data_IF_785442567907
#
_entry.id   IF_785442567907
#
_cell.length_a   1.000
_cell.length_b   1.000
_cell.length_c   1.000
_cell.angle_alpha   90.00
_cell.angle_beta   90.00
_cell.angle_gamma   90.00
#
_symmetry.space_group_name_H-M   'P 1'
#
loop_
_entity.id
_entity.type
_entity.pdbx_description
1 polymer ?
#
# COMPACT_ATOMS: atom_id res chain seq x y z
N UNK A 1 43.54 -3.94 -16.95
CA UNK A 1 42.44 -5.46 -17.18
C UNK A 1 42.44 -5.40 -16.06
N UNK A 2 41.20 -5.08 -15.25
CA UNK A 2 40.97 -6.22 -13.88
C UNK A 2 40.87 -7.51 -13.76
N UNK A 3 41.45 -8.12 -12.94
CA UNK A 3 41.53 -9.44 -13.04
C UNK A 3 40.58 -10.28 -11.90
N UNK A 4 39.54 -10.69 -12.66
CA UNK A 4 38.79 -11.25 -12.36
C UNK A 4 39.44 -12.93 -11.75
N UNK A 5 38.45 -13.37 -10.29
CA UNK A 5 38.86 -14.07 -9.28
C UNK A 5 37.70 -14.97 -9.04
N UNK A 6 37.45 -16.16 -10.06
CA UNK A 6 36.55 -17.02 -9.54
C UNK A 6 36.95 -18.46 -8.70
N UNK A 7 36.14 -17.92 -7.81
CA UNK A 7 36.26 -18.62 -6.16
C UNK A 7 34.67 -19.60 -6.44
N UNK A 8 35.19 -21.24 -5.53
CA UNK A 8 34.26 -22.08 -6.08
C UNK A 8 33.37 -21.89 -4.32
N UNK A 9 32.10 -21.55 -4.33
CA UNK A 9 31.95 -21.45 -2.51
C UNK A 9 31.02 -22.76 -2.36
N UNK A 10 30.70 -23.15 -1.09
CA UNK A 10 29.88 -23.90 -0.64
C UNK A 10 28.49 -23.64 0.30
N UNK A 11 28.25 -22.55 -0.32
CA UNK A 11 26.94 -21.83 0.05
C UNK A 11 25.83 -21.24 -1.21
N UNK A 12 24.77 -21.36 -0.90
CA UNK A 12 23.92 -20.86 -2.67
C UNK A 12 23.42 -19.50 -2.65
N UNK A 13 24.13 -18.96 -3.66
CA UNK A 13 23.50 -17.41 -3.89
C UNK A 13 21.84 -17.17 -4.25
N UNK A 14 21.63 -16.30 -3.64
CA UNK A 14 19.88 -16.03 -3.90
C UNK A 14 19.85 -14.31 -4.72
N UNK A 15 19.14 -14.31 -5.60
CA UNK A 15 18.80 -12.91 -6.32
C UNK A 15 18.17 -12.54 -5.80
N UNK A 16 17.60 -12.79 -4.80
CA UNK A 16 16.22 -12.61 -4.13
C UNK A 16 16.31 -12.09 -2.82
N UNK A 17 18.03 -11.73 -2.18
CA UNK A 17 17.98 -11.54 -0.93
C UNK A 17 17.35 -9.90 -0.30
N UNK A 18 16.61 -9.20 -1.09
CA UNK A 18 15.85 -7.82 -0.58
C UNK A 18 14.72 -8.50 0.20
N UNK A 19 13.97 -9.82 -0.58
CA UNK A 19 12.63 -10.43 0.51
C UNK A 19 12.74 -10.90 2.22
N UNK A 20 13.97 -10.78 2.55
CA UNK A 20 14.21 -10.67 3.98
C UNK A 20 13.74 -9.56 4.94
N UNK A 21 14.15 -8.73 3.87
CA UNK A 21 13.62 -6.85 4.20
C UNK A 21 12.47 -7.36 4.47
N UNK A 22 11.16 -7.30 3.13
CA UNK A 22 10.44 -7.41 3.37
C UNK A 22 9.43 -8.48 3.91
N UNK A 23 9.71 -9.97 4.60
CA UNK A 23 9.63 -10.31 5.26
C UNK A 23 9.65 -10.19 6.99
N UNK A 24 11.42 -9.42 7.16
CA UNK A 24 11.53 -8.87 8.49
C UNK A 24 10.15 -7.37 8.80
N UNK A 25 9.49 -6.85 7.90
CA UNK A 25 8.25 -5.94 7.78
C UNK A 25 7.12 -6.97 8.13
N UNK A 26 7.01 -8.09 7.15
CA UNK A 26 5.51 -8.67 7.68
C UNK A 26 5.19 -9.34 8.79
N UNK A 27 7.03 -9.51 9.32
CA UNK A 27 6.81 -10.26 11.15
C UNK A 27 5.80 -9.05 11.92
N UNK A 28 5.80 -7.79 11.89
CA UNK A 28 5.38 -6.90 12.64
C UNK A 28 3.41 -7.47 12.34
N UNK A 29 3.31 -8.04 11.47
CA UNK A 29 1.54 -7.99 10.66
C UNK A 29 1.10 -9.64 11.31
N UNK A 30 1.80 -10.55 11.91
CA UNK A 30 1.82 -11.93 12.40
C UNK A 30 0.56 -12.10 13.53
N UNK A 31 0.10 -10.75 13.85
CA UNK A 31 -1.20 -10.91 14.79
C UNK A 31 -2.22 -10.95 13.35
N UNK A 32 -1.79 -9.68 12.53
CA UNK A 32 -3.14 -9.59 11.50
C UNK A 32 -3.28 -10.59 10.79
N UNK A 33 -2.39 -11.51 10.58
CA UNK A 33 -2.66 -12.65 9.83
C UNK A 33 -3.32 -13.88 10.10
N UNK A 34 -2.70 -14.00 11.66
CA UNK A 34 -3.36 -14.65 12.72
C UNK A 34 -5.09 -14.66 12.44
N UNK A 35 -5.23 -13.51 12.44
CA UNK A 35 -6.81 -12.86 12.66
C UNK A 35 -7.58 -13.32 11.16
N UNK A 36 -7.09 -12.29 10.03
CA UNK A 36 -7.08 -13.35 8.78
C UNK A 36 -7.28 -15.10 8.41
N UNK A 37 -6.74 -15.71 8.70
CA UNK A 37 -6.88 -17.08 9.13
C UNK A 37 -7.63 -17.36 10.33
N UNK A 38 -8.44 -16.89 11.12
CA UNK A 38 -9.27 -17.84 12.04
C UNK A 38 -11.06 -16.88 11.42
N UNK A 39 -10.65 -15.53 10.68
CA UNK A 39 -11.93 -15.07 10.07
C UNK A 39 -12.43 -15.95 9.06
N UNK A 40 -11.29 -16.60 8.19
CA UNK A 40 -11.36 -17.19 6.66
C UNK A 40 -11.00 -18.21 6.76
N UNK A 41 -11.34 -19.25 8.12
CA UNK A 41 -10.88 -21.13 7.75
C UNK A 41 -10.98 -21.79 6.83
N UNK A 42 -9.70 -22.15 6.42
CA UNK A 42 -9.90 -23.30 5.42
C UNK A 42 -9.46 -25.20 6.03
N UNK A 43 -10.18 -25.72 5.42
CA UNK A 43 -10.75 -26.71 5.99
C UNK A 43 -9.48 -28.10 5.25
N UNK A 44 -8.38 -27.23 4.67
CA UNK A 44 -6.93 -27.83 4.68
C UNK A 44 -6.19 -27.06 3.26
N UNK A 45 -5.50 -27.38 2.95
CA UNK A 45 -4.43 -26.07 2.23
C UNK A 45 -3.24 -25.56 2.85
N UNK A 46 -3.57 -24.79 1.42
CA UNK A 46 -2.46 -23.25 1.64
C UNK A 46 -3.37 -22.21 2.14
N UNK A 47 -2.57 -21.57 4.12
CA UNK A 47 -3.69 -20.97 4.43
C UNK A 47 -3.82 -19.32 3.64
N UNK A 48 -4.54 -19.04 4.46
CA UNK A 48 -5.01 -17.27 3.71
C UNK A 48 -3.66 -16.30 3.82
N UNK A 49 -3.17 -16.60 4.90
CA UNK A 49 -1.94 -15.45 5.55
C UNK A 49 -0.68 -16.16 4.35
N UNK A 50 -0.42 -17.52 4.19
CA UNK A 50 0.58 -17.80 3.21
C UNK A 50 0.35 -17.08 1.72
N UNK A 51 -1.15 -17.07 1.45
CA UNK A 51 -1.69 -16.67 0.11
C UNK A 51 -1.22 -15.30 -0.29
N UNK A 52 -1.44 -14.01 0.80
CA UNK A 52 -1.23 -12.76 0.91
C UNK A 52 0.30 -13.04 1.22
N UNK A 53 0.88 -13.61 1.86
CA UNK A 53 2.62 -13.28 2.11
C UNK A 53 3.43 -13.61 0.38
N UNK A 54 2.99 -14.81 -0.17
CA UNK A 54 3.31 -15.06 -1.41
C UNK A 54 2.73 -14.31 -2.29
N UNK A 55 1.64 -13.13 -2.42
CA UNK A 55 1.46 -12.45 -3.40
C UNK A 55 2.33 -11.14 -3.45
N UNK A 56 2.59 -10.84 -2.26
CA UNK A 56 3.45 -9.49 -1.55
C UNK A 56 5.15 -10.04 -1.88
N UNK A 57 5.29 -11.22 -1.54
CA UNK A 57 6.86 -11.51 -2.17
C UNK A 57 6.79 -11.46 -3.69
N UNK A 58 5.66 -11.83 -4.91
CA UNK A 58 6.02 -11.34 -5.94
C UNK A 58 5.38 -9.93 -6.30
N UNK A 59 5.20 -9.13 -6.00
CA UNK A 59 5.00 -7.89 -6.35
C UNK A 59 6.27 -6.95 -5.54
N UNK A 60 6.63 -7.63 -4.28
CA UNK A 60 8.08 -6.72 -3.97
C UNK A 60 9.13 -7.48 -5.29
N UNK A 61 9.07 -8.04 -6.19
CA UNK A 61 10.16 -9.13 -7.02
C UNK A 61 9.40 -7.83 -8.32
N UNK A 62 8.30 -7.16 -8.01
CA UNK A 62 7.82 -6.71 -9.59
C UNK A 62 7.48 -7.61 -10.37
N UNK A 63 6.76 -8.53 -9.71
CA UNK A 63 5.94 -9.45 -10.26
C UNK A 63 4.45 -9.53 -10.26
N UNK A 64 3.56 -8.84 -10.94
CA UNK A 64 2.33 -8.78 -11.01
C UNK A 64 1.21 -10.29 -11.68
N UNK A 65 1.97 -11.02 -12.25
CA UNK A 65 1.44 -12.08 -12.93
C UNK A 65 1.42 -13.26 -11.78
N UNK A 66 0.27 -13.79 -10.90
CA UNK A 66 0.63 -15.10 -10.44
C UNK A 66 0.78 -16.39 -10.78
N UNK A 67 1.23 -16.53 -12.22
CA UNK A 67 2.08 -17.50 -12.87
C UNK A 67 3.86 -17.65 -12.46
N UNK A 68 4.21 -16.57 -12.03
CA UNK A 68 5.43 -16.18 -11.74
C UNK A 68 5.71 -16.96 -10.29
N UNK A 69 4.20 -17.38 -9.53
CA UNK A 69 4.72 -18.53 -8.83
C UNK A 69 5.34 -19.34 -8.62
N UNK A 70 5.26 -19.73 -9.57
CA UNK A 70 6.06 -21.12 -10.11
C UNK A 70 7.45 -21.15 -9.91
N UNK A 71 7.85 -20.26 -10.19
CA UNK A 71 9.36 -19.94 -10.22
C UNK A 71 9.80 -20.69 -8.94
N UNK A 72 9.08 -19.86 -7.78
CA UNK A 72 9.59 -20.12 -6.56
C UNK A 72 9.55 -21.61 -5.84
N UNK A 73 8.79 -22.81 -6.56
CA UNK A 73 8.62 -23.78 -5.98
C UNK A 73 9.36 -24.62 -5.22
N UNK A 74 10.77 -24.50 -5.66
CA UNK A 74 11.61 -25.40 -4.67
C UNK A 74 12.59 -23.95 -4.27
N UNK A 75 12.40 -22.48 -4.30
CA UNK A 75 12.78 -22.17 -3.55
C UNK A 75 13.07 -22.24 -2.19
N UNK A 76 13.81 -22.59 -1.36
CA UNK A 76 13.83 -22.52 0.10
C UNK A 76 13.76 -21.17 0.80
N UNK A 77 14.66 -20.32 0.22
CA UNK A 77 14.88 -18.54 0.57
C UNK A 77 13.33 -18.01 0.51
N UNK A 78 12.54 -17.83 -0.58
CA UNK A 78 11.51 -17.12 -0.81
C UNK A 78 10.55 -17.62 0.28
N UNK A 79 10.37 -18.78 0.83
CA UNK A 79 9.31 -19.34 1.77
C UNK A 79 9.80 -19.01 3.09
N UNK A 80 11.03 -18.78 3.25
CA UNK A 80 11.79 -18.77 4.63
C UNK A 80 11.79 -16.95 4.72
N UNK A 81 12.15 -16.44 4.14
CA UNK A 81 12.02 -15.16 3.90
C UNK A 81 10.87 -14.52 4.47
N UNK A 82 9.92 -14.88 4.02
CA UNK A 82 8.52 -14.25 3.85
C UNK A 82 7.50 -15.35 5.01
N UNK A 83 8.19 -16.21 5.28
CA UNK A 83 7.12 -17.00 6.61
C UNK A 83 6.23 -17.64 6.30
N UNK A 84 6.18 -18.25 4.97
CA UNK A 84 5.58 -18.85 4.10
C UNK A 84 5.57 -20.67 4.61
N UNK A 85 4.22 -20.65 5.23
CA UNK A 85 4.46 -22.65 5.39
C UNK A 85 3.99 -23.20 4.38
N UNK A 86 3.05 -22.99 3.36
CA UNK A 86 3.42 -23.86 2.37
C UNK A 86 2.82 -22.76 0.64
N UNK A 87 3.67 -23.28 0.13
CA UNK A 87 3.68 -21.96 -1.27
C UNK A 87 2.59 -22.45 -2.13
N UNK A 88 1.40 -21.67 -3.03
CA UNK A 88 0.63 -21.83 -3.57
C UNK A 88 0.88 -22.40 -4.98
N UNK A 89 0.28 -23.00 -5.55
CA UNK A 89 0.35 -22.82 -7.26
C UNK A 89 0.04 -21.76 -7.29
N UNK A 90 0.38 -21.60 -9.22
CA UNK A 90 -0.89 -20.41 -9.88
C UNK A 90 -2.11 -20.19 -9.60
N UNK A 91 -2.86 -21.59 -10.04
CA UNK A 91 -4.11 -21.75 -9.96
C UNK A 91 -4.86 -21.83 -8.58
N UNK A 92 -4.16 -21.99 -7.50
CA UNK A 92 -4.28 -21.82 -5.93
C UNK A 92 -4.51 -20.48 -5.51
N UNK A 93 -3.53 -19.30 -5.63
CA UNK A 93 -3.21 -18.26 -5.93
C UNK A 93 -4.38 -17.39 -5.96
N UNK A 94 -4.68 -17.92 -7.95
CA UNK A 94 -5.66 -16.92 -8.63
C UNK A 94 -6.76 -16.97 -8.03
N UNK A 95 -7.31 -18.41 -7.92
CA UNK A 95 -8.72 -18.58 -7.08
C UNK A 95 -9.17 -18.14 -5.94
N UNK A 96 -7.61 -18.66 -4.97
CA UNK A 96 -8.27 -17.66 -3.66
C UNK A 96 -8.12 -15.89 -3.34
N UNK A 97 -7.29 -15.62 -4.23
CA UNK A 97 -7.67 -14.03 -4.49
C UNK A 97 -8.78 -13.17 -5.15
N UNK A 98 -9.38 -14.24 -6.05
CA UNK A 98 -10.56 -13.92 -6.77
C UNK A 98 -11.59 -14.33 -5.93
N UNK A 99 -11.81 -15.70 -5.41
CA UNK A 99 -12.84 -15.80 -4.04
C UNK A 99 -12.99 -14.88 -2.68
N UNK A 100 -11.87 -14.38 -2.50
CA UNK A 100 -11.97 -13.71 -0.97
C UNK A 100 -11.27 -12.55 -1.70
N UNK A 101 -11.27 -11.67 -2.64
CA UNK A 101 -10.97 -10.27 -2.62
C UNK A 101 -11.42 -9.48 -1.78
N UNK A 102 -13.14 -9.27 -2.05
CA UNK A 102 -13.98 -8.63 -0.85
C UNK A 102 -13.28 -8.87 0.40
N UNK A 103 -13.27 -9.63 1.03
CA UNK A 103 -13.05 -10.18 2.58
C UNK A 103 -11.58 -9.80 2.52
N UNK A 104 -10.94 -9.92 1.98
CA UNK A 104 -9.21 -9.89 2.06
C UNK A 104 -9.27 -7.78 2.28
N UNK A 105 -10.47 -6.96 0.98
CA UNK A 105 -9.98 -5.93 1.36
C UNK A 105 -9.91 -5.23 2.63
N UNK A 106 -10.76 -5.78 3.78
CA UNK A 106 -10.90 -5.28 5.09
C UNK A 106 -10.26 -5.76 5.57
N UNK A 107 -8.90 -6.26 5.34
CA UNK A 107 -8.02 -6.93 6.30
C UNK A 107 -6.76 -5.93 5.67
N UNK A 108 -6.46 -4.98 4.71
CA UNK A 108 -5.52 -4.45 4.09
C UNK A 108 -5.26 -2.78 4.69
N UNK A 109 -6.40 -2.41 5.54
CA UNK A 109 -6.14 -0.93 5.76
C UNK A 109 -5.42 -0.83 7.64
N UNK A 110 -6.10 -2.12 8.02
CA UNK A 110 -5.55 -2.59 9.93
C UNK A 110 -3.69 -2.97 9.39
N UNK A 111 -3.67 -3.57 8.59
CA UNK A 111 -2.11 -4.40 8.30
C UNK A 111 -1.24 -2.82 7.98
N UNK A 112 -2.09 -2.00 6.78
CA UNK A 112 -1.37 -0.91 6.63
C UNK A 112 -1.09 0.43 8.04
N UNK A 113 -1.99 0.37 9.01
CA UNK A 113 -2.19 0.55 9.96
C UNK A 113 -0.97 0.23 11.16
N UNK A 114 -1.00 -1.11 11.43
CA UNK A 114 -0.45 -1.95 12.17
C UNK A 114 1.56 -1.76 11.72
N UNK A 115 1.49 -1.60 10.26
CA UNK A 115 3.17 -1.71 9.93
C UNK A 115 3.60 -0.03 10.01
N UNK A 116 2.81 1.15 9.89
CA UNK A 116 2.69 2.56 10.01
C UNK A 116 2.96 2.93 11.64
N UNK A 117 2.51 1.97 12.13
CA UNK A 117 1.73 2.39 13.76
C UNK A 117 3.19 1.88 14.54
N UNK A 118 3.47 0.21 13.82
CA UNK A 118 4.91 -0.52 14.43
C UNK A 118 5.85 0.62 14.58
N UNK A 119 6.14 0.90 13.24
CA UNK A 119 7.47 1.32 12.65
C UNK A 119 7.73 3.09 12.98
N UNK A 120 6.30 3.83 13.17
CA UNK A 120 6.82 4.81 13.42
C UNK A 120 7.49 5.66 12.22
N UNK A 121 7.58 5.95 11.13
CA UNK A 121 8.44 6.33 10.39
C UNK A 121 8.32 7.88 10.73
N UNK A 122 9.15 9.12 9.89
CA UNK A 122 9.00 9.98 9.59
C UNK A 122 7.91 10.31 8.95
N UNK A 123 6.99 11.06 8.94
CA UNK A 123 5.90 11.41 7.87
C UNK A 123 6.33 12.74 6.86
N UNK A 124 7.00 13.40 7.77
CA UNK A 124 7.78 14.90 6.67
C UNK A 124 6.58 15.77 6.97
N UNK A 125 6.50 16.34 8.26
CA UNK A 125 5.99 17.42 8.17
C UNK A 125 6.43 18.75 7.36
N UNK A 126 5.63 19.71 7.13
CA UNK A 126 5.64 20.91 6.10
C UNK A 126 6.46 21.53 7.29
N UNK A 127 6.94 22.45 6.45
CA UNK A 127 7.21 23.59 7.72
C UNK A 127 6.33 24.77 8.50
N UNK A 128 5.41 24.60 7.58
CA UNK A 128 4.03 25.62 8.31
C UNK A 128 3.39 24.52 9.72
N UNK A 129 4.47 23.38 10.38
CA UNK A 129 3.65 22.11 11.01
C UNK A 129 2.26 21.64 10.87
N UNK A 130 2.64 21.48 9.24
CA UNK A 130 1.36 20.85 8.85
C UNK A 130 1.57 19.29 8.59
N UNK A 131 1.04 18.24 8.80
CA UNK A 131 1.01 16.55 7.83
C UNK A 131 0.04 16.91 6.72
N UNK A 132 0.47 16.80 5.67
CA UNK A 132 -0.25 16.84 4.60
C UNK A 132 -1.05 15.29 4.77
N UNK A 133 -2.55 15.39 4.12
CA UNK A 133 -2.76 14.03 3.47
C UNK A 133 -3.53 14.50 2.41
N UNK A 134 -2.28 14.10 1.39
CA UNK A 134 -3.03 13.91 -0.16
C UNK A 134 -3.47 12.79 -0.70
N UNK A 135 -4.92 13.41 -1.04
CA UNK A 135 -6.12 12.37 -2.02
C UNK A 135 -6.15 12.55 -3.37
N UNK A 136 -5.70 11.71 -4.20
CA UNK A 136 -5.98 11.85 -5.45
C UNK A 136 -6.13 10.55 -6.60
N UNK A 137 -6.87 10.86 -7.51
CA UNK A 137 -7.05 10.30 -8.57
C UNK A 137 -6.43 10.59 -9.71
N UNK A 138 -5.91 9.33 -10.52
CA UNK A 138 -5.22 9.10 -11.68
C UNK A 138 -5.32 8.13 -13.23
N UNK A 139 -5.37 8.28 -14.06
CA UNK A 139 -5.58 7.05 -14.98
C UNK A 139 -4.85 6.86 -15.23
N UNK A 140 -5.17 5.11 -15.26
CA UNK A 140 -4.27 4.24 -15.14
C UNK A 140 -4.75 3.17 -16.25
N UNK A 141 -3.80 3.40 -17.53
CA UNK A 141 -4.04 2.57 -18.87
C UNK A 141 -3.90 1.05 -18.55
N UNK A 142 -5.65 0.70 -19.46
CA UNK A 142 -5.27 -0.67 -19.96
C UNK A 142 -6.06 -1.15 -21.02
N UNK A 143 -5.92 0.02 -21.82
CA UNK A 143 -6.26 -0.20 -23.22
C UNK A 143 -6.08 -1.46 -24.15
N UNK A 144 -6.96 -1.58 -24.65
CA UNK A 144 -6.68 -3.13 -25.82
C UNK A 144 -6.79 -4.43 -24.63
N UNK A 145 -7.36 -4.12 -23.47
CA UNK A 145 -8.36 -5.24 -22.38
C UNK A 145 -9.57 -5.01 -21.89
N UNK A 146 -9.97 -6.37 -22.20
CA UNK A 146 -11.59 -6.81 -21.66
C UNK A 146 -11.59 -6.82 -20.45
N UNK A 147 -11.31 -6.20 -19.21
CA UNK A 147 -10.99 -6.28 -18.32
C UNK A 147 -12.52 -5.24 -17.82
N UNK A 148 -13.19 -6.23 -16.74
CA UNK A 148 -14.48 -5.38 -16.32
C UNK A 148 -14.29 -3.99 -15.38
N UNK A 149 -14.72 -3.31 -15.94
CA UNK A 149 -14.78 -1.81 -14.99
C UNK A 149 -13.30 -0.75 -15.77
N UNK A 150 -13.13 -1.41 -17.07
CA UNK A 150 -12.08 -0.67 -17.85
C UNK A 150 -12.67 0.29 -19.09
N UNK A 151 -12.67 1.35 -18.56
CA UNK A 151 -13.78 2.45 -19.09
C UNK A 151 -12.76 4.12 -19.89
N UNK A 152 -13.50 4.79 -20.46
CA UNK A 152 -13.10 6.21 -20.70
C UNK A 152 -12.33 6.94 -19.73
N UNK A 153 -11.08 7.04 -19.69
CA UNK A 153 -10.55 7.66 -17.82
C UNK A 153 -10.46 9.26 -18.48
N UNK A 154 -10.65 10.54 -17.60
CA UNK A 154 -10.93 11.65 -17.65
C UNK A 154 -9.26 12.44 -18.30
N UNK A 155 -8.40 11.51 -18.05
CA UNK A 155 -7.32 11.47 -19.49
C UNK A 155 -7.56 11.39 -20.60
N UNK A 156 -8.45 10.78 -20.97
CA UNK A 156 -8.43 10.10 -22.52
C UNK A 156 -7.75 8.80 -22.86
N UNK A 157 -7.81 7.86 -22.06
CA UNK A 157 -7.10 6.72 -21.88
C UNK A 157 -8.24 5.96 -21.72
N UNK A 158 -7.86 4.34 -22.26
CA UNK A 158 -9.16 3.22 -21.50
C UNK A 158 -8.49 2.56 -20.72
N UNK A 159 -8.92 2.31 -19.09
CA UNK A 159 -8.33 2.12 -17.87
C UNK A 159 -9.54 1.96 -16.79
N UNK A 160 -8.68 2.02 -15.77
CA UNK A 160 -9.07 2.40 -14.25
C UNK A 160 -8.96 4.07 -13.77
N UNK A 161 -9.88 4.50 -12.56
CA UNK A 161 -9.40 5.58 -12.24
C UNK A 161 -9.47 5.50 -11.02
N UNK A 162 -7.98 4.86 -10.19
CA UNK A 162 -7.72 4.24 -8.87
C UNK A 162 -7.69 5.88 -8.10
N UNK A 163 -8.18 5.22 -6.60
CA UNK A 163 -7.81 6.92 -5.93
C UNK A 163 -6.72 6.11 -4.90
N UNK A 164 -5.68 7.26 -4.38
CA UNK A 164 -4.82 6.97 -3.79
C UNK A 164 -5.23 7.87 -2.72
N UNK A 165 -4.73 7.75 -1.56
CA UNK A 165 -4.05 8.64 -0.46
C UNK A 165 -2.62 8.42 0.42
N UNK A 166 -2.18 9.34 0.45
CA UNK A 166 -0.85 9.21 0.80
C UNK A 166 -0.63 10.11 1.89
N UNK A 167 -0.51 9.71 3.03
CA UNK A 167 -0.10 10.53 4.22
C UNK A 167 1.42 11.12 4.50
N UNK A 168 1.50 12.55 4.73
CA UNK A 168 3.18 13.27 5.08
C UNK A 168 3.55 13.54 3.43
N UNK A 169 4.34 14.48 3.36
CA UNK A 169 5.55 15.06 2.09
C UNK A 169 6.41 13.61 2.25
N UNK A 170 6.62 12.50 2.76
CA UNK A 170 6.96 11.16 2.53
C UNK A 170 6.17 10.41 1.73
N UNK A 171 5.03 11.03 1.63
CA UNK A 171 4.18 10.18 0.72
C UNK A 171 3.57 8.56 1.10
N UNK A 172 3.41 8.09 2.46
CA UNK A 172 3.44 7.32 2.72
C UNK A 172 1.65 6.57 2.29
N UNK A 173 1.33 5.45 1.66
CA UNK A 173 0.22 5.24 1.03
C UNK A 173 -0.58 4.29 2.24
N UNK A 174 -1.87 4.96 2.33
CA UNK A 174 -2.85 4.86 3.56
C UNK A 174 -3.64 4.15 2.88
N UNK A 175 -3.98 3.82 1.61
CA UNK A 175 -4.97 3.62 0.89
C UNK A 175 -5.46 3.70 -1.04
N UNK A 176 -5.36 2.50 -1.23
CA UNK A 176 -5.11 2.94 -2.91
C UNK A 176 -6.61 2.02 -2.98
N UNK A 177 -7.62 2.43 -3.68
CA UNK A 177 -9.01 1.98 -4.17
C UNK A 177 -8.97 1.89 -5.79
N UNK A 178 -9.09 0.98 -6.28
CA UNK A 178 -9.42 1.18 -7.86
C UNK A 178 -10.76 0.89 -8.40
N UNK A 179 -10.85 1.82 -9.00
CA UNK A 179 -12.28 2.32 -9.46
C UNK A 179 -12.34 2.23 -10.83
N UNK A 180 -13.65 2.16 -11.64
CA UNK A 180 -13.86 2.18 -12.79
C UNK A 180 -13.72 3.32 -13.34
N UNK A 181 -13.01 3.17 -14.92
CA UNK A 181 -12.50 4.41 -15.59
C UNK A 181 -13.21 5.38 -16.09
N UNK A 182 -14.58 5.06 -16.11
CA UNK A 182 -15.69 6.20 -16.09
C UNK A 182 -16.01 6.97 -14.51
N UNK A 183 -15.83 6.69 -13.68
CA UNK A 183 -16.39 6.85 -12.60
C UNK A 183 -15.38 8.04 -12.56
N UNK A 184 -16.05 9.46 -12.03
CA UNK A 184 -15.77 10.66 -12.21
C UNK A 184 -14.75 10.50 -10.48
N UNK A 185 -13.75 11.73 -10.49
CA UNK A 185 -12.84 12.04 -9.56
C UNK A 185 -13.38 12.43 -7.98
N UNK A 186 -14.84 13.21 -8.33
CA UNK A 186 -15.22 13.18 -6.92
C UNK A 186 -15.74 12.15 -6.50
N UNK A 187 -16.85 10.96 -7.11
CA UNK A 187 -17.84 9.87 -6.85
C UNK A 187 -16.62 9.70 -5.29
N UNK A 188 -17.30 8.87 -4.75
CA UNK A 188 -17.50 8.08 -3.64
C UNK A 188 -15.58 8.73 -2.62
N UNK A 189 -15.87 9.66 -2.95
CA UNK A 189 -14.46 10.55 -1.75
C UNK A 189 -14.70 10.72 -0.29
N UNK A 190 -16.11 10.94 -0.36
CA UNK A 190 -16.30 11.15 0.76
C UNK A 190 -16.14 9.75 1.68
N UNK A 191 -16.61 8.77 1.17
CA UNK A 191 -16.68 7.63 1.67
C UNK A 191 -15.14 6.94 2.07
N UNK A 192 -14.24 7.11 1.02
CA UNK A 192 -12.56 6.52 1.14
C UNK A 192 -12.09 8.17 2.47
N UNK A 193 -12.65 9.20 2.62
CA UNK A 193 -12.22 10.18 3.29
C UNK A 193 -12.63 9.27 5.06
N UNK A 194 -13.86 9.08 4.74
CA UNK A 194 -14.10 8.73 6.42
C UNK A 194 -13.29 7.50 6.46
N UNK A 195 -12.77 6.81 5.92
CA UNK A 195 -11.76 5.29 6.52
C UNK A 195 -10.27 6.29 6.12
N UNK A 196 -9.95 7.43 5.49
CA UNK A 196 -8.99 7.36 5.90
C UNK A 196 -8.48 8.90 6.73
N UNK A 197 -9.08 9.66 6.82
CA UNK A 197 -9.05 10.14 8.12
C UNK A 197 -8.69 10.39 9.33
N UNK A 198 -9.38 9.40 9.57
CA UNK A 198 -9.09 8.50 11.33
C UNK A 198 -8.26 7.87 11.39
N UNK A 199 -7.74 7.24 10.04
CA UNK A 199 -6.45 6.34 10.08
C UNK A 199 -5.25 7.11 10.02
N UNK A 200 -5.49 8.42 9.57
CA UNK A 200 -4.25 9.07 9.44
C UNK A 200 -4.14 10.06 10.58
N UNK A 201 -5.41 10.43 11.53
CA UNK A 201 -5.06 10.84 12.64
C UNK A 201 -4.81 9.88 13.74
N UNK A 202 -4.96 8.50 13.93
CA UNK A 202 -4.06 7.80 15.07
C UNK A 202 -2.67 7.55 14.88
N UNK A 203 -2.54 7.65 13.27
CA UNK A 203 -0.97 7.45 12.92
C UNK A 203 -0.41 8.54 13.48
N UNK A 204 -0.43 9.89 13.35
CA UNK A 204 -0.39 11.18 13.52
C UNK A 204 -0.24 11.45 15.34
N UNK A 205 -1.01 10.69 16.13
CA UNK A 205 -0.86 10.75 17.27
C UNK A 205 -0.49 9.92 18.05
N UNK A 206 0.36 8.52 17.46
CA UNK A 206 1.34 7.72 17.69
C UNK A 206 3.10 8.74 17.71
N UNK A 207 2.65 9.51 16.84
CA UNK A 207 4.18 10.40 16.34
C UNK A 207 4.42 11.49 17.50
N UNK A 208 5.27 12.37 16.80
CA UNK A 208 4.97 13.86 17.70
C UNK A 208 3.95 14.16 17.10
N UNK A 209 3.31 14.52 18.16
CA UNK A 209 2.15 14.98 18.31
C UNK A 209 1.32 16.62 17.44
N UNK A 210 0.46 16.41 16.34
CA UNK A 210 0.20 17.40 15.75
C UNK A 210 -1.29 17.73 15.30
N UNK A 211 -2.15 18.61 15.78
CA UNK A 211 -3.22 18.86 15.51
C UNK A 211 -3.73 18.78 13.85
N UNK A 212 -5.12 18.76 13.35
CA UNK A 212 -5.53 18.24 12.62
C UNK A 212 -6.18 19.58 12.08
N UNK A 213 -6.30 20.10 10.93
CA UNK A 213 -7.61 20.95 10.24
C UNK A 213 -7.79 20.20 9.18
N UNK A 214 -9.01 20.55 8.87
CA UNK A 214 -9.40 20.14 7.29
C UNK A 214 -9.83 21.33 6.61
N UNK A 215 -9.64 21.24 5.36
CA UNK A 215 -10.18 22.52 4.85
C UNK A 215 -10.48 21.58 3.81
N UNK A 216 -11.73 21.87 3.24
CA UNK A 216 -12.70 21.79 1.85
C UNK A 216 -11.74 23.21 0.51
N UNK A 217 -10.86 22.23 0.05
CA UNK A 217 -10.52 23.29 -1.18
C UNK A 217 -11.60 22.84 -2.25
N UNK A 218 -12.34 24.19 -3.03
CA UNK A 218 -13.48 23.91 -4.46
C UNK A 218 -12.33 22.87 -5.08
N UNK A 219 -13.01 22.05 -5.91
CA UNK A 219 -13.13 20.93 -6.81
C UNK A 219 -12.02 21.27 -7.44
N UNK A 220 -10.93 20.78 -7.62
CA UNK A 220 -9.93 19.81 -8.48
C UNK A 220 -10.04 18.58 -8.09
N UNK A 221 -9.01 17.74 -9.08
CA UNK A 221 -9.27 16.69 -8.96
C UNK A 221 -7.83 15.81 -7.88
N UNK A 222 -7.39 17.40 -7.26
CA UNK A 222 -6.52 16.78 -6.16
C UNK A 222 -7.38 16.94 -4.62
N UNK A 223 -8.06 16.60 -3.23
CA UNK A 223 -8.19 16.66 -2.48
C UNK A 223 -6.73 16.79 -1.41
N UNK A 224 -6.56 17.85 -1.25
CA UNK A 224 -5.89 18.39 -0.04
C UNK A 224 -5.96 18.30 1.40
N UNK A 225 -6.22 17.22 2.06
CA UNK A 225 -6.90 17.14 3.78
C UNK A 225 -5.49 17.75 4.51
N UNK A 226 -5.07 18.93 5.32
CA UNK A 226 -3.82 19.11 5.75
C UNK A 226 -4.20 18.84 7.34
N UNK A 227 -3.36 17.87 7.80
CA UNK A 227 -3.77 17.23 9.85
C UNK A 227 -2.37 18.88 9.81
N UNK A 228 -2.86 19.64 10.98
CA UNK A 228 -1.72 19.96 11.98
C UNK A 228 -1.52 19.81 13.04
N UNK A 229 0.14 19.35 12.48
CA UNK A 229 1.09 19.30 13.81
C UNK A 229 1.16 20.27 15.26
N UNK A 230 0.89 20.24 16.72
CA UNK A 230 1.02 20.68 17.26
C UNK A 230 2.54 21.34 17.39
N UNK A 231 3.01 22.58 17.11
CA UNK A 231 3.99 23.28 17.65
C UNK A 231 4.40 23.13 18.90
N UNK A 232 5.82 22.74 19.65
CA UNK A 232 6.58 22.32 20.47
C UNK A 232 6.38 24.19 20.77
N UNK A 233 5.90 25.13 20.76
CA UNK A 233 5.80 26.57 21.71
C UNK A 233 6.48 27.81 20.24
N UNK A 234 5.72 27.42 19.05
CA UNK A 234 5.96 28.83 18.52
C UNK A 234 4.47 28.80 17.80
N UNK A 235 3.80 29.96 17.38
CA UNK A 235 2.90 29.95 16.71
C UNK A 235 2.97 29.82 15.04
N UNK A 236 2.32 29.37 13.87
CA UNK A 236 2.42 29.28 12.56
C UNK A 236 2.70 30.76 12.01
N UNK A 237 3.98 30.47 11.30
CA UNK A 237 4.32 31.64 10.19
C UNK A 237 3.22 31.77 9.15
N UNK A 238 2.47 33.04 8.36
CA UNK A 238 1.50 33.48 7.64
C UNK A 238 1.99 32.75 6.56
N UNK A 239 3.08 32.31 6.25
CA UNK A 239 3.80 32.14 4.79
C UNK A 239 3.35 30.96 4.12
N UNK A 240 2.32 30.01 4.73
CA UNK A 240 1.66 28.50 4.42
C UNK A 240 0.63 28.90 3.04
N UNK A 241 0.20 30.02 3.73
CA UNK A 241 -1.45 30.71 3.15
C UNK A 241 -1.56 30.69 1.83
N UNK A 242 -0.15 31.50 1.40
CA UNK A 242 -0.36 31.81 -0.10
C UNK A 242 1.07 30.86 -0.86
N UNK A 243 0.93 29.83 -0.34
CA UNK A 243 1.71 29.13 -1.71
C UNK A 243 1.09 28.09 -2.63
N UNK A 244 -0.42 28.12 -1.74
CA UNK A 244 -1.48 27.02 -2.47
C UNK A 244 -2.49 27.79 -2.84
N UNK A 245 -2.08 28.88 -3.71
CA UNK A 245 -3.07 29.81 -5.00
C UNK A 245 -2.24 30.19 -6.02
N UNK A 246 -1.61 29.34 -6.56
CA UNK A 246 -1.22 29.29 -7.87
C UNK A 246 -0.33 27.96 -8.66
N UNK A 247 -1.41 27.00 -9.04
CA UNK A 247 -0.76 26.40 -10.36
C UNK A 247 -1.88 25.29 -10.32
#
# INVERSE_FOLDING_TARGET
>A
MRKLIVQQLDYDLTPVAGLSLVGHCLNALRPNFRRLDAALPIRGGVANSDIVRSYIGLLAQGKSDFDAIENYRGDAFFKQSLDIALLPSSPTLRQRMDAKASALFDFVPPMIETLLGGQRPDYGVLPCGWLPLDVDTFAMDNGGTLKEGVGRTYAGVDGYCPLAAYLGSHGFCLELALRPGVQHSASETDFNLERVIPMAQRLSAAGPRAPIRSHRAPVLSTVRVSLAARPVSSPPTPACSRRMRGS
#
